data_IF_133881189805
#
_entry.id   IF_133881189805
#
_cell.length_a   1.000
_cell.length_b   1.000
_cell.length_c   1.000
_cell.angle_alpha   90.00
_cell.angle_beta   90.00
_cell.angle_gamma   90.00
#
_symmetry.space_group_name_H-M   'P 1'
#
loop_
_entity.id
_entity.type
_entity.pdbx_description
1 polymer ?
#
# COMPACT_ATOMS: atom_id res chain seq x y z
N UNK A 1 52.38 27.55 -8.42
CA UNK A 1 51.65 28.45 -8.86
C UNK A 1 50.03 28.24 -9.35
N UNK A 2 49.11 28.11 -8.18
CA UNK A 2 48.14 27.37 -8.40
C UNK A 2 46.83 28.60 -8.72
N UNK A 3 46.21 28.07 -10.64
CA UNK A 3 45.45 29.01 -10.72
C UNK A 3 44.14 28.02 -10.05
N UNK A 4 43.32 28.20 -9.34
CA UNK A 4 41.82 28.00 -8.80
C UNK A 4 41.25 28.54 -10.06
N UNK A 5 40.95 28.04 -11.05
CA UNK A 5 39.71 28.51 -11.71
C UNK A 5 38.35 28.76 -11.44
N UNK A 6 37.62 30.10 -10.95
CA UNK A 6 37.13 30.70 -10.29
C UNK A 6 35.80 29.90 -11.74
N UNK A 7 35.30 29.06 -11.52
CA UNK A 7 34.33 28.94 -12.34
C UNK A 7 32.77 30.14 -11.48
N UNK A 8 32.79 31.03 -12.15
CA UNK A 8 31.35 31.86 -12.15
C UNK A 8 30.17 30.86 -11.93
N UNK A 9 30.02 31.14 -10.55
CA UNK A 9 28.49 30.43 -10.25
C UNK A 9 27.32 31.32 -10.82
N UNK A 10 27.02 31.21 -11.89
CA UNK A 10 25.81 32.07 -12.22
C UNK A 10 24.93 32.10 -11.40
N UNK A 11 24.91 32.63 -10.22
CA UNK A 11 23.33 32.26 -9.13
C UNK A 11 22.02 32.01 -10.27
N UNK A 12 21.78 32.60 -11.29
CA UNK A 12 20.61 32.23 -12.15
C UNK A 12 20.31 31.04 -12.73
N UNK A 13 21.21 30.15 -12.85
CA UNK A 13 21.28 28.93 -13.53
C UNK A 13 20.88 27.82 -12.41
N UNK A 14 21.59 28.10 -11.13
CA UNK A 14 20.94 27.04 -9.67
C UNK A 14 19.49 27.35 -9.42
N UNK A 15 19.39 28.61 -9.41
CA UNK A 15 17.55 28.07 -9.35
C UNK A 15 16.57 27.36 -10.60
N UNK A 16 17.18 27.42 -11.44
CA UNK A 16 16.46 27.06 -12.61
C UNK A 16 16.65 25.70 -12.54
N UNK A 17 17.87 25.18 -12.40
CA UNK A 17 18.67 23.92 -12.40
C UNK A 17 17.85 23.15 -11.18
N UNK A 18 17.91 23.67 -9.73
CA UNK A 18 16.84 23.13 -8.71
C UNK A 18 15.54 22.94 -9.08
N UNK A 19 14.64 24.10 -9.39
CA UNK A 19 13.33 23.94 -9.94
C UNK A 19 13.52 22.78 -10.94
N UNK A 20 14.47 22.58 -11.42
CA UNK A 20 14.21 21.02 -12.62
C UNK A 20 14.22 20.00 -11.69
N UNK A 21 15.33 20.09 -10.57
CA UNK A 21 15.49 18.33 -10.01
C UNK A 21 14.15 18.45 -9.19
N UNK A 22 13.51 19.81 -8.44
CA UNK A 22 12.43 19.61 -7.37
C UNK A 22 11.68 18.64 -8.63
N UNK A 23 11.18 19.66 -9.21
CA UNK A 23 9.87 18.91 -10.20
C UNK A 23 10.10 17.44 -10.88
N UNK A 24 11.45 17.07 -11.03
CA UNK A 24 11.76 15.85 -11.32
C UNK A 24 11.64 14.76 -10.12
N UNK A 25 11.81 15.22 -9.09
CA UNK A 25 11.67 14.12 -7.36
C UNK A 25 10.22 14.71 -7.46
N UNK A 26 9.10 15.55 -7.43
CA UNK A 26 8.06 15.61 -7.51
C UNK A 26 7.71 14.75 -8.59
N UNK A 27 7.95 14.56 -9.95
CA UNK A 27 7.07 13.82 -10.78
C UNK A 27 7.75 12.12 -10.46
N UNK A 28 8.47 11.69 -10.18
CA UNK A 28 9.01 10.74 -9.70
C UNK A 28 8.46 10.12 -7.95
N UNK A 29 7.88 11.24 -7.22
CA UNK A 29 7.34 10.87 -5.78
C UNK A 29 5.92 10.47 -6.45
N UNK A 30 5.69 11.37 -7.10
CA UNK A 30 3.88 11.24 -7.76
C UNK A 30 3.93 9.98 -8.45
N UNK A 31 4.75 9.57 -9.01
CA UNK A 31 4.34 8.21 -9.90
C UNK A 31 4.61 7.36 -8.98
N UNK A 32 5.92 7.08 -8.70
CA UNK A 32 5.89 6.17 -6.87
C UNK A 32 4.55 6.05 -6.19
N UNK A 33 4.00 7.18 -5.74
CA UNK A 33 3.43 7.17 -4.40
C UNK A 33 2.09 6.62 -5.50
N UNK A 34 1.73 6.81 -6.80
CA UNK A 34 0.62 6.30 -7.76
C UNK A 34 0.40 4.34 -8.10
N UNK A 35 1.84 4.34 -7.78
CA UNK A 35 2.16 2.77 -8.12
C UNK A 35 1.92 2.32 -6.68
N UNK A 36 1.96 2.93 -5.75
CA UNK A 36 1.63 2.09 -4.18
C UNK A 36 0.42 1.99 -4.00
N UNK A 37 -0.27 3.42 -4.24
CA UNK A 37 -1.97 3.59 -3.91
C UNK A 37 -2.43 2.44 -4.86
N UNK A 38 -2.16 2.22 -6.03
CA UNK A 38 -2.98 1.38 -6.61
C UNK A 38 -2.34 -0.14 -6.45
N UNK A 39 -1.43 -0.31 -6.24
CA UNK A 39 -1.27 -1.69 -5.50
C UNK A 39 -1.27 -2.05 -4.50
N UNK A 40 -1.59 -0.79 -3.47
CA UNK A 40 -2.43 -1.23 -2.04
C UNK A 40 -3.84 -1.42 -2.50
N UNK A 41 -4.72 -0.47 -3.41
CA UNK A 41 -5.92 -0.64 -3.92
C UNK A 41 -6.51 -1.68 -4.84
N UNK A 42 -5.64 -2.74 -5.19
CA UNK A 42 -5.57 -3.95 -5.71
C UNK A 42 -5.25 -5.07 -4.28
N UNK A 43 -5.18 -5.02 -3.46
CA UNK A 43 -4.58 -5.46 -2.58
C UNK A 43 -5.89 -5.66 -1.92
N UNK A 44 -6.36 -4.10 -1.44
CA UNK A 44 -7.76 -4.53 -0.73
C UNK A 44 -9.27 -4.77 -1.27
N UNK A 45 -8.96 -4.75 -2.64
CA UNK A 45 -10.14 -5.16 -3.74
C UNK A 45 -10.19 -6.44 -3.55
N UNK A 46 -8.97 -7.56 -3.20
CA UNK A 46 -8.74 -8.92 -3.83
C UNK A 46 -8.71 -9.11 -2.35
N UNK A 47 -8.52 -8.85 -1.30
CA UNK A 47 -8.98 -9.14 0.02
C UNK A 47 -10.17 -9.18 0.29
N UNK A 48 -11.10 -8.33 -0.07
CA UNK A 48 -12.51 -7.72 -0.07
C UNK A 48 -12.88 -8.83 -0.85
N UNK A 49 -12.66 -9.26 -1.73
CA UNK A 49 -13.82 -10.48 -2.81
C UNK A 49 -12.96 -11.63 -2.07
N UNK A 50 -11.98 -12.09 -1.61
CA UNK A 50 -11.84 -13.32 -0.52
C UNK A 50 -12.34 -13.71 0.60
N UNK A 51 -12.37 -12.13 1.05
CA UNK A 51 -13.34 -12.57 2.41
C UNK A 51 -15.22 -12.63 2.38
N UNK A 52 -15.55 -11.97 0.83
CA UNK A 52 -16.61 -12.64 0.80
C UNK A 52 -16.88 -13.91 0.37
N UNK A 53 -16.21 -14.41 -0.34
CA UNK A 53 -16.24 -15.76 -1.05
C UNK A 53 -15.72 -17.20 0.11
N UNK A 54 -15.21 -16.45 1.10
CA UNK A 54 -15.08 -17.45 2.34
C UNK A 54 -15.86 -17.31 3.27
N UNK A 55 -16.87 -16.38 3.35
CA UNK A 55 -18.27 -16.51 3.91
C UNK A 55 -18.93 -17.09 3.42
N UNK A 56 -19.07 -17.30 2.53
CA UNK A 56 -19.85 -17.96 1.13
C UNK A 56 -19.78 -19.48 1.81
N UNK A 57 -18.15 -19.67 1.11
CA UNK A 57 -18.21 -20.80 1.45
C UNK A 57 -18.21 -21.60 2.89
N UNK A 58 -18.03 -20.91 3.40
CA UNK A 58 -18.62 -21.33 5.28
C UNK A 58 -19.88 -21.50 5.25
N UNK A 59 -20.94 -21.19 4.73
CA UNK A 59 -22.33 -21.25 4.70
C UNK A 59 -22.62 -22.28 3.72
N UNK A 60 -21.99 -22.94 2.66
CA UNK A 60 -21.78 -24.14 1.86
C UNK A 60 -21.14 -25.40 3.00
N UNK A 61 -20.38 -24.76 3.50
CA UNK A 61 -19.83 -26.00 4.57
C UNK A 61 -21.14 -26.41 5.84
N UNK A 62 -21.45 -25.28 6.13
CA UNK A 62 -22.50 -25.59 7.48
C UNK A 62 -23.59 -26.25 6.50
N UNK A 63 -24.21 -25.97 5.18
CA UNK A 63 -25.29 -26.48 4.31
C UNK A 63 -24.59 -28.44 4.28
N UNK A 64 -23.01 -28.27 3.76
CA UNK A 64 -22.74 -29.63 3.95
C UNK A 64 -22.63 -30.36 5.29
N UNK A 65 -22.84 -30.35 6.33
CA UNK A 65 -22.60 -30.59 7.35
C UNK A 65 -24.07 -30.36 8.03
N UNK A 66 -25.13 -30.57 7.52
CA UNK A 66 -26.34 -30.81 8.07
C UNK A 66 -26.88 -31.99 6.40
N UNK A 67 -26.11 -31.90 5.33
CA UNK A 67 -26.67 -32.63 4.06
C UNK A 67 -26.81 -34.23 5.00
N UNK A 68 -26.00 -34.77 5.26
CA UNK A 68 -25.94 -36.49 5.78
C UNK A 68 -27.47 -36.98 6.35
N UNK A 69 -27.88 -35.63 7.15
CA UNK A 69 -29.38 -35.73 8.11
C UNK A 69 -30.15 -35.68 7.32
N UNK A 70 -30.45 -35.45 6.00
CA UNK A 70 -31.71 -35.37 5.09
C UNK A 70 -31.23 -36.25 3.79
N UNK A 71 -30.14 -37.29 3.71
CA UNK A 71 -30.08 -38.37 2.63
C UNK A 71 -29.06 -37.57 1.65
N UNK A 72 -29.41 -36.21 1.76
CA UNK A 72 -28.43 -35.72 0.67
C UNK A 72 -26.68 -35.73 0.65
N UNK A 73 -26.53 -35.92 -0.81
CA UNK A 73 -24.39 -36.03 -0.96
C UNK A 73 -24.86 -34.74 -0.70
N UNK A 74 -23.08 -35.24 0.11
CA UNK A 74 -22.63 -33.68 0.90
C UNK A 74 -21.16 -33.73 0.88
N UNK A 75 -20.19 -35.02 -0.41
CA UNK A 75 -18.78 -34.77 -0.64
C UNK A 75 -18.65 -33.91 -1.61
N UNK A 76 -19.85 -33.33 -2.20
CA UNK A 76 -19.38 -32.05 -3.61
C UNK A 76 -19.57 -30.97 -2.71
N UNK A 77 -20.46 -30.82 -1.99
CA UNK A 77 -20.69 -28.99 -1.34
C UNK A 77 -19.88 -29.33 0.13
N UNK A 78 -18.95 -30.41 0.53
CA UNK A 78 -17.99 -30.05 1.21
C UNK A 78 -16.12 -29.54 0.15
N UNK A 79 -16.43 -30.48 -0.89
CA UNK A 79 -14.81 -30.26 -1.75
C UNK A 79 -15.12 -28.95 -2.52
N UNK A 80 -16.63 -28.38 -2.84
CA UNK A 80 -16.76 -26.76 -3.34
C UNK A 80 -16.17 -25.73 -2.66
N UNK A 81 -17.12 -25.85 -1.20
CA UNK A 81 -16.68 -24.73 -0.06
C UNK A 81 -15.25 -25.11 0.49
N UNK A 82 -15.12 -25.77 0.64
CA UNK A 82 -13.82 -26.28 1.38
C UNK A 82 -12.34 -25.47 0.26
N UNK A 83 -12.47 -25.54 -1.26
CA UNK A 83 -11.74 -25.70 -2.06
C UNK A 83 -11.94 -23.98 -2.19
N UNK A 84 -13.26 -23.42 -2.34
CA UNK A 84 -13.21 -21.96 -1.88
C UNK A 84 -12.43 -21.48 -1.05
N UNK A 85 -12.65 -22.20 0.41
CA UNK A 85 -12.47 -21.50 1.45
C UNK A 85 -10.85 -21.74 2.08
N UNK A 86 -10.22 -22.61 1.10
CA UNK A 86 -8.87 -22.31 1.71
C UNK A 86 -8.30 -21.37 0.21
N UNK A 87 -8.78 -21.45 -1.18
CA UNK A 87 -8.59 -20.61 -2.22
C UNK A 87 -8.61 -19.18 -0.95
N UNK A 88 -9.57 -18.53 -0.89
CA UNK A 88 -10.06 -17.83 -0.41
C UNK A 88 -9.16 -16.82 1.09
N UNK A 89 -8.49 -17.82 1.98
CA UNK A 89 -7.81 -17.94 2.96
C UNK A 89 -6.34 -17.64 2.51
N UNK A 90 -5.71 -18.81 1.30
CA UNK A 90 -4.61 -18.32 0.76
C UNK A 90 -4.22 -16.56 0.15
N UNK A 91 -5.80 -16.52 -0.33
CA UNK A 91 -5.69 -14.60 -0.99
C UNK A 91 -5.27 -14.04 0.16
N UNK A 92 -6.44 -13.62 1.05
CA UNK A 92 -6.44 -12.76 2.37
C UNK A 92 -4.92 -12.99 2.74
N UNK A 93 -4.35 -14.08 2.97
CA UNK A 93 -2.89 -13.99 3.58
C UNK A 93 -1.44 -13.59 2.59
N UNK A 94 -2.05 -13.57 1.42
CA UNK A 94 -1.17 -12.88 0.34
C UNK A 94 -1.39 -11.63 0.29
N UNK A 95 -2.57 -10.93 0.34
CA UNK A 95 -3.17 -9.58 0.39
C UNK A 95 -2.17 -9.23 1.14
N UNK A 96 -2.18 -9.41 2.95
CA UNK A 96 -1.59 -9.24 3.97
C UNK A 96 -0.41 -9.12 3.76
N UNK A 97 0.37 -10.25 3.67
CA UNK A 97 1.92 -10.03 2.98
C UNK A 97 2.41 -8.88 2.28
N UNK A 98 1.16 -9.01 0.95
CA UNK A 98 1.72 -7.99 0.04
C UNK A 98 1.78 -6.58 0.52
N UNK A 99 0.34 -6.20 1.43
CA UNK A 99 0.55 -4.63 2.09
C UNK A 99 1.89 -4.85 3.09
N UNK A 100 2.07 -5.51 4.02
CA UNK A 100 3.16 -5.87 4.95
C UNK A 100 4.34 -6.11 4.20
N UNK A 101 4.48 -6.08 3.20
CA UNK A 101 5.97 -6.11 1.97
C UNK A 101 5.92 -4.79 1.49
N UNK A 102 4.58 -4.09 1.13
CA UNK A 102 4.82 -2.58 0.21
C UNK A 102 5.42 -1.80 1.51
N UNK A 103 6.61 -2.05 1.45
CA UNK A 103 7.51 -0.99 2.69
C UNK A 103 6.64 -0.08 3.76
N UNK A 104 6.51 -0.54 5.34
CA UNK A 104 6.28 0.69 5.58
C UNK A 104 7.68 1.61 5.84
N UNK A 105 7.79 2.86 5.72
CA UNK A 105 9.19 3.48 5.62
C UNK A 105 9.29 3.83 6.84
N UNK A 106 10.21 2.89 7.75
CA UNK A 106 10.79 3.48 9.36
C UNK A 106 11.32 5.03 9.22
N UNK A 107 11.62 5.26 8.01
CA UNK A 107 12.07 6.64 7.63
C UNK A 107 10.93 8.03 7.65
N UNK A 108 9.75 7.31 6.63
CA UNK A 108 8.86 8.72 6.62
C UNK A 108 8.25 9.02 7.93
N UNK A 109 8.30 8.11 9.19
CA UNK A 109 7.35 8.73 10.09
C UNK A 109 8.29 9.61 11.29
N UNK A 110 9.14 9.23 11.27
CA UNK A 110 10.49 10.30 11.46
C UNK A 110 10.16 11.32 11.24
N UNK A 111 10.03 11.54 9.66
CA UNK A 111 10.66 13.02 8.61
C UNK A 111 9.08 13.27 8.45
N UNK A 112 7.93 12.51 8.76
CA UNK A 112 6.35 12.97 9.07
C UNK A 112 6.16 14.03 10.53
N UNK A 113 7.09 13.54 11.82
CA UNK A 113 6.73 13.97 12.57
C UNK A 113 7.59 15.21 13.00
N UNK A 114 8.87 15.03 12.35
CA UNK A 114 9.64 16.12 12.15
C UNK A 114 9.47 17.66 11.27
N UNK A 115 8.43 16.96 10.39
CA UNK A 115 7.77 17.99 9.30
C UNK A 115 6.53 18.51 9.99
N UNK A 116 5.78 17.85 11.08
CA UNK A 116 4.45 18.66 11.78
C UNK A 116 5.32 19.08 12.92
N UNK A 117 6.33 19.07 13.21
CA UNK A 117 7.44 19.63 14.58
C UNK A 117 7.76 21.42 14.20
N UNK A 118 8.16 21.14 12.53
CA UNK A 118 8.26 22.06 11.60
C UNK A 118 7.00 23.31 11.51
N UNK A 119 6.26 22.62 10.79
CA UNK A 119 4.62 23.47 11.04
C UNK A 119 4.29 23.49 11.62
N UNK A 120 4.09 23.18 13.04
CA UNK A 120 3.43 23.81 14.44
C UNK A 120 4.31 24.90 14.61
N UNK A 121 5.87 24.69 14.61
CA UNK A 121 6.39 26.00 14.73
C UNK A 121 6.30 27.32 14.03
N UNK A 122 6.37 26.99 12.75
CA UNK A 122 5.97 27.93 11.62
C UNK A 122 4.68 28.59 12.00
N UNK A 123 3.83 27.52 12.04
CA UNK A 123 2.13 28.39 12.16
C UNK A 123 2.50 29.08 14.22
N UNK A 124 3.28 28.23 14.78
CA UNK A 124 2.87 29.21 16.19
C UNK A 124 3.93 30.65 15.62
N UNK A 125 5.08 31.16 15.18
CA UNK A 125 5.80 31.98 14.98
C UNK A 125 5.06 33.24 14.03
N UNK A 126 4.12 32.63 13.25
CA UNK A 126 2.85 33.42 12.76
C UNK A 126 1.53 33.89 13.25
N UNK A 127 1.70 33.39 14.38
CA UNK A 127 0.82 33.39 15.16
C UNK A 127 0.83 34.53 16.62
N UNK A 128 2.10 34.46 16.80
CA UNK A 128 2.41 35.66 17.57
C UNK A 128 3.51 37.14 17.32
#
# INVERSE_FOLDING_TARGET
MRRLREVPIEADGLGSSLSRLARLELELGLAEARAVITQLAIAIAVAVTAAIAFVAALVVLVAAAFAPLFGAGWQHLVIAGGGVALLSLALIAWSVMRVRNLTWPHGTIHSIEETWRWLAAQLKSRLT
#
